data_IF_166343724453
#
_entry.id   IF_166343724453
#
_cell.length_a   1.000
_cell.length_b   1.000
_cell.length_c   1.000
_cell.angle_alpha   90.00
_cell.angle_beta   90.00
_cell.angle_gamma   90.00
#
_symmetry.space_group_name_H-M   'P 1'
#
loop_
_entity.id
_entity.type
_entity.pdbx_description
1 polymer ?
#
# COMPACT_ATOMS: atom_id res chain seq x y z
N UNK A 1 11.74 -1.84 12.11
CA UNK A 1 11.74 -1.41 11.07
C UNK A 1 10.76 -2.36 10.55
N UNK A 2 9.38 -2.18 10.20
CA UNK A 2 8.38 -2.95 9.47
C UNK A 2 8.67 -2.81 7.69
N UNK A 3 8.07 -4.24 7.27
CA UNK A 3 8.41 -4.53 6.10
C UNK A 3 7.87 -3.83 5.03
N UNK A 4 6.73 -2.96 5.76
CA UNK A 4 6.42 -1.70 4.69
C UNK A 4 7.16 -0.60 4.69
N UNK A 5 7.97 -0.55 6.03
CA UNK A 5 8.99 0.70 6.23
C UNK A 5 10.55 0.49 5.27
N UNK A 6 10.67 -1.18 5.14
CA UNK A 6 11.80 -1.70 4.08
C UNK A 6 11.34 -1.25 2.49
N UNK A 7 9.92 -1.41 2.04
CA UNK A 7 9.75 -1.37 0.94
C UNK A 7 9.76 -0.13 0.63
N UNK A 8 9.28 1.02 1.92
CA UNK A 8 8.94 2.63 1.82
C UNK A 8 10.74 3.14 0.98
N UNK A 9 11.63 2.44 1.72
CA UNK A 9 12.93 3.04 1.80
C UNK A 9 13.96 2.26 0.46
N UNK A 10 13.65 0.61 -0.03
CA UNK A 10 14.11 0.42 -1.22
C UNK A 10 13.56 1.44 -2.27
N UNK A 11 12.39 2.14 -2.65
CA UNK A 11 11.31 2.46 -3.57
C UNK A 11 12.30 4.12 -3.25
N UNK A 12 12.82 4.24 -2.31
CA UNK A 12 13.12 5.78 -1.91
C UNK A 12 14.59 5.88 -2.58
N UNK A 13 15.26 4.77 -2.27
CA UNK A 13 16.86 5.09 -2.75
C UNK A 13 17.13 4.48 -4.04
N UNK A 14 16.15 3.64 -4.46
CA UNK A 14 16.19 3.72 -6.37
C UNK A 14 15.74 5.06 -6.46
N UNK A 15 15.09 5.44 -6.31
CA UNK A 15 14.32 7.12 -6.76
C UNK A 15 15.34 7.86 -6.49
N UNK A 16 16.16 8.14 -5.51
CA UNK A 16 16.92 9.09 -4.80
C UNK A 16 18.15 9.56 -5.56
N UNK A 17 18.84 8.12 -6.25
CA UNK A 17 19.56 9.39 -7.59
C UNK A 17 19.22 9.78 -8.55
N UNK A 18 18.04 9.57 -8.99
CA UNK A 18 17.67 10.41 -10.15
C UNK A 18 16.23 11.49 -10.07
N UNK A 19 16.10 11.65 -8.06
CA UNK A 19 14.68 12.15 -8.21
C UNK A 19 14.98 13.51 -6.94
N UNK A 20 16.07 12.90 -6.50
CA UNK A 20 16.67 13.64 -5.20
C UNK A 20 15.59 13.77 -4.17
N UNK A 21 15.04 15.14 -3.90
CA UNK A 21 13.72 15.74 -3.23
C UNK A 21 12.44 14.97 -3.80
N UNK A 22 12.20 14.55 -4.70
CA UNK A 22 11.00 14.26 -5.20
C UNK A 22 10.79 12.72 -4.58
N UNK A 23 11.90 12.30 -4.68
CA UNK A 23 12.02 11.08 -4.30
C UNK A 23 11.41 10.45 -2.81
N UNK A 24 11.03 11.32 -1.91
CA UNK A 24 10.19 11.18 -1.16
C UNK A 24 8.76 10.56 -1.56
N UNK A 25 8.38 11.67 -2.10
CA UNK A 25 7.40 11.68 -2.38
C UNK A 25 6.39 10.87 -2.97
N UNK A 26 7.31 10.62 -4.16
CA UNK A 26 7.19 9.16 -4.88
C UNK A 26 6.63 7.71 -3.79
N UNK A 27 8.18 7.56 -3.00
CA UNK A 27 7.85 6.57 -2.10
C UNK A 27 6.75 6.33 -1.02
N UNK A 28 6.26 8.03 -0.61
CA UNK A 28 5.20 7.72 0.04
C UNK A 28 4.17 7.78 -0.57
N UNK A 29 3.90 8.16 -1.78
CA UNK A 29 2.97 7.65 -2.67
C UNK A 29 2.86 6.09 -3.05
N UNK A 30 3.51 5.52 -3.50
CA UNK A 30 4.09 3.93 -3.61
C UNK A 30 3.23 3.69 -2.04
N UNK A 31 3.78 3.69 -1.16
CA UNK A 31 3.81 2.86 0.03
C UNK A 31 1.78 3.16 0.72
N UNK A 32 1.02 3.77 0.53
CA UNK A 32 0.14 4.51 0.74
C UNK A 32 -0.63 3.61 -0.54
N UNK A 33 -0.10 3.57 -1.73
CA UNK A 33 -1.00 2.90 -2.54
C UNK A 33 -1.11 1.55 -2.32
N UNK A 34 0.26 1.26 -2.07
CA UNK A 34 0.23 -0.49 -1.44
C UNK A 34 -0.43 -0.78 -0.43
N UNK A 35 -0.70 0.15 0.53
CA UNK A 35 -1.05 -0.77 1.58
C UNK A 35 -2.99 -0.68 0.87
N UNK A 36 -3.18 0.60 0.39
CA UNK A 36 -5.11 0.89 0.13
C UNK A 36 -4.81 -0.45 -0.74
N UNK A 37 -4.02 -0.99 -2.08
CA UNK A 37 -4.57 -1.94 -3.02
C UNK A 37 -4.53 -3.31 -2.17
N UNK A 38 -3.57 -3.74 -1.03
CA UNK A 38 -3.75 -4.88 -0.17
C UNK A 38 -5.45 -4.62 0.63
N UNK A 39 -5.43 -3.17 1.02
CA UNK A 39 -7.03 -3.56 2.01
C UNK A 39 -8.30 -3.49 0.76
N UNK A 40 -7.94 -2.99 -0.63
CA UNK A 40 -8.90 -3.46 -1.42
C UNK A 40 -8.88 -4.78 -1.62
N UNK A 41 -8.10 -5.66 -2.34
CA UNK A 41 -7.88 -7.11 -2.57
C UNK A 41 -8.51 -7.90 -1.45
N UNK A 42 -7.98 -7.60 0.18
CA UNK A 42 -8.30 -8.47 1.21
C UNK A 42 -9.95 -8.00 1.60
N UNK A 43 -10.72 -6.29 1.50
CA UNK A 43 -11.98 -6.41 1.29
C UNK A 43 -12.74 -7.11 0.55
N UNK A 44 -12.42 -7.07 -0.81
CA UNK A 44 -13.24 -7.84 -2.67
C UNK A 44 -13.13 -9.19 -2.13
N UNK A 45 -12.15 -9.60 -1.43
CA UNK A 45 -12.13 -11.14 -1.07
C UNK A 45 -12.85 -11.54 -0.09
N UNK A 46 -13.21 -10.87 0.99
CA UNK A 46 -14.34 -11.16 2.22
C UNK A 46 -15.51 -10.66 1.94
N UNK A 47 -15.87 -9.48 1.12
CA UNK A 47 -17.01 -9.85 0.37
C UNK A 47 -17.19 -10.78 -0.71
N UNK A 48 -16.37 -11.16 -1.30
CA UNK A 48 -17.19 -12.16 -2.65
C UNK A 48 -17.45 -13.59 -1.49
N UNK A 49 -16.34 -13.84 -0.66
CA UNK A 49 -16.41 -14.83 0.16
C UNK A 49 -17.72 -15.09 0.77
N UNK A 50 -18.02 -13.80 1.63
CA UNK A 50 -19.35 -13.88 2.01
C UNK A 50 -20.63 -14.00 2.03
N UNK A 51 -20.60 -13.48 0.21
CA UNK A 51 -21.59 -13.34 -0.93
C UNK A 51 -21.83 -15.04 -0.97
N UNK A 52 -20.70 -15.48 -1.63
CA UNK A 52 -20.82 -17.14 -1.69
C UNK A 52 -21.27 -17.82 -0.29
N UNK A 53 -21.26 -17.34 0.76
CA UNK A 53 -21.43 -18.19 1.91
C UNK A 53 -23.53 -17.72 2.47
N UNK A 54 -24.04 -17.02 2.08
CA UNK A 54 -25.32 -16.80 1.60
C UNK A 54 -25.26 -15.93 3.08
N UNK A 55 -24.43 -14.86 3.31
CA UNK A 55 -24.02 -13.93 4.77
C UNK A 55 -24.49 -12.53 4.07
N UNK A 56 -25.88 -12.20 4.32
CA UNK A 56 -25.95 -11.00 4.24
C UNK A 56 -25.62 -9.96 4.38
N UNK A 57 -24.07 -9.77 4.71
CA UNK A 57 -23.70 -8.77 5.58
C UNK A 57 -22.93 -7.36 5.05
N UNK A 58 -23.22 -7.17 3.83
CA UNK A 58 -22.84 -5.93 2.99
C UNK A 58 -23.25 -5.80 1.63
N UNK A 59 -23.86 -4.47 1.50
CA UNK A 59 -24.43 -3.65 0.01
C UNK A 59 -22.65 -3.80 -0.54
N UNK A 60 -23.05 -3.65 -2.22
CA UNK A 60 -22.00 -2.81 -2.85
C UNK A 60 -21.23 -1.42 -2.30
N UNK A 61 -22.63 -0.65 -1.95
CA UNK A 61 -22.49 0.74 -1.66
C UNK A 61 -21.69 0.90 -0.25
N UNK A 62 -21.67 -0.14 0.97
CA UNK A 62 -21.24 -0.09 1.77
C UNK A 62 -19.93 -0.45 2.15
N UNK A 63 -19.44 -1.23 1.43
CA UNK A 63 -18.24 -1.62 0.43
C UNK A 63 -17.12 -0.69 0.52
N UNK A 64 -17.52 0.19 -0.66
CA UNK A 64 -17.49 1.11 -1.10
C UNK A 64 -17.13 2.36 -0.15
N UNK A 65 -18.21 2.97 0.78
CA UNK A 65 -17.85 3.78 1.56
C UNK A 65 -16.77 3.33 2.49
N UNK A 66 -16.44 2.20 3.59
CA UNK A 66 -15.66 2.11 4.12
C UNK A 66 -14.67 1.51 3.68
N UNK A 67 -14.36 0.88 2.06
CA UNK A 67 -12.84 1.24 1.44
C UNK A 67 -12.51 2.56 1.44
N UNK A 68 -13.13 3.65 1.16
CA UNK A 68 -12.98 5.04 1.30
C UNK A 68 -12.33 5.72 2.81
N UNK A 69 -13.10 5.12 3.45
CA UNK A 69 -12.57 5.65 4.94
C UNK A 69 -11.15 5.27 5.51
N UNK A 70 -11.26 4.08 5.01
CA UNK A 70 -10.02 3.37 5.51
C UNK A 70 -8.53 3.72 4.22
N UNK A 71 -9.34 4.11 3.64
CA UNK A 71 -7.80 4.22 1.97
C UNK A 71 -7.53 5.89 2.70
N UNK A 72 -8.75 6.97 3.32
CA UNK A 72 -8.03 8.35 3.72
C UNK A 72 -7.15 7.64 4.94
N UNK A 73 -7.69 7.23 6.01
CA UNK A 73 -6.87 6.61 7.14
C UNK A 73 -5.58 6.33 6.96
N UNK A 74 -5.40 5.23 5.85
CA UNK A 74 -4.36 5.06 5.79
C UNK A 74 -3.26 5.87 5.13
N UNK A 75 -3.74 6.92 4.11
CA UNK A 75 -2.49 7.47 3.65
C UNK A 75 -2.18 8.63 4.85
N UNK A 76 -3.06 9.22 5.82
CA UNK A 76 -2.62 10.31 6.36
C UNK A 76 -1.69 9.32 7.39
N UNK A 77 -1.51 8.43 8.07
CA UNK A 77 -1.14 7.06 9.06
C UNK A 77 0.00 7.28 8.07
N UNK A 78 0.19 7.03 6.98
CA UNK A 78 1.38 6.95 6.03
C UNK A 78 2.20 9.03 5.93
N UNK A 79 1.73 9.58 6.10
CA UNK A 79 1.68 10.94 5.35
C UNK A 79 2.70 11.51 6.61
N UNK A 80 2.30 10.94 8.39
CA UNK A 80 2.81 11.44 9.06
C UNK A 80 3.95 10.46 9.77
N UNK A 81 4.03 9.52 9.43
CA UNK A 81 5.03 8.48 9.89
C UNK A 81 6.16 8.52 8.80
N UNK A 82 6.14 9.12 7.51
CA UNK A 82 7.23 9.15 6.55
C UNK A 82 7.71 10.78 6.40
N UNK A 83 6.64 11.38 7.04
CA UNK A 83 7.18 12.85 7.24
C UNK A 83 7.95 13.27 8.48
N UNK A 84 8.95 14.50 8.13
CA UNK A 84 9.53 15.33 8.84
C UNK A 84 10.12 14.59 9.76
N UNK A 85 10.61 14.18 11.46
CA UNK A 85 11.61 13.65 12.17
C UNK A 85 11.18 12.15 11.88
N UNK A 86 10.58 11.73 12.06
CA UNK A 86 10.36 10.39 11.79
C UNK A 86 10.63 9.60 11.19
N UNK A 87 11.13 10.16 9.47
CA UNK A 87 11.26 9.70 8.73
C UNK A 87 12.96 9.81 8.62
N UNK A 88 13.73 10.75 9.35
CA UNK A 88 14.93 10.84 10.01
C UNK A 88 15.43 9.46 10.71
N UNK A 89 14.55 9.03 11.50
CA UNK A 89 15.09 8.08 12.29
C UNK A 89 15.16 6.83 11.83
N UNK A 90 14.26 6.47 11.13
CA UNK A 90 14.04 5.60 10.07
C UNK A 90 15.24 5.34 9.16
N UNK A 91 15.47 6.79 8.61
CA UNK A 91 16.77 6.43 7.87
C UNK A 91 17.79 6.09 8.21
N UNK A 92 18.40 6.70 9.35
CA UNK A 92 19.31 6.34 10.17
C UNK A 92 19.26 4.40 10.24
N UNK A 93 18.31 4.44 10.94
CA UNK A 93 17.83 2.35 10.81
C UNK A 93 17.99 1.84 9.47
N UNK A 94 18.31 2.32 8.76
CA UNK A 94 18.06 1.68 7.62
C UNK A 94 19.49 1.20 6.98
N UNK A 95 19.48 0.55 6.43
CA UNK A 95 20.64 -0.53 6.70
C UNK A 95 20.62 -1.31 5.11
N UNK A 96 20.96 -0.48 4.16
CA UNK A 96 21.41 0.02 2.32
C UNK A 96 22.19 -1.41 1.99
N UNK A 97 22.57 -2.12 2.77
CA UNK A 97 23.42 -3.29 2.19
C UNK A 97 22.80 -4.40 2.19
N UNK A 98 21.55 -4.32 2.96
CA UNK A 98 20.90 -5.84 3.39
C UNK A 98 19.45 -6.08 2.26
N UNK A 99 19.40 -4.42 1.53
CA UNK A 99 18.26 -4.39 0.65
C UNK A 99 18.40 -4.87 -0.73
N UNK A 100 18.29 -5.87 -0.54
CA UNK A 100 18.18 -7.29 -1.71
C UNK A 100 16.64 -6.56 -3.10
N UNK A 101 15.98 -5.96 -2.87
CA UNK A 101 14.40 -5.77 -3.75
C UNK A 101 14.74 -5.35 -4.84
N UNK A 102 14.31 -6.27 -5.93
CA UNK A 102 14.04 -5.66 -7.27
C UNK A 102 13.29 -4.70 -7.23
N UNK A 103 13.21 -3.42 -7.70
CA UNK A 103 12.50 -2.27 -7.45
C UNK A 103 11.25 -2.67 -9.05
N UNK A 104 12.04 -3.60 -9.63
CA UNK A 104 10.60 -3.43 -10.61
C UNK A 104 9.65 -4.79 -9.99
N UNK A 105 9.72 -5.05 -9.01
CA UNK A 105 8.78 -6.21 -8.71
C UNK A 105 7.80 -5.67 -7.88
N UNK A 106 8.79 -4.62 -7.01
CA UNK A 106 7.91 -3.95 -6.02
C UNK A 106 7.24 -3.03 -6.88
N UNK A 107 7.52 -2.00 -7.91
CA UNK A 107 6.01 -1.37 -8.70
C UNK A 107 5.19 -2.35 -9.46
N UNK A 108 5.31 -3.07 -9.76
CA UNK A 108 4.34 -4.12 -10.16
C UNK A 108 3.22 -4.46 -9.06
N UNK A 109 3.91 -4.36 -8.04
CA UNK A 109 2.80 -5.44 -6.61
C UNK A 109 1.88 -5.02 -6.43
N UNK A 110 1.49 -3.08 -6.19
CA UNK A 110 0.40 -2.41 -5.62
C UNK A 110 -0.84 -3.06 -7.29
N UNK A 111 -0.31 -2.93 -8.46
CA UNK A 111 -0.87 -3.42 -9.79
C UNK A 111 -1.79 -4.42 -9.70
N UNK A 112 -1.07 -5.65 -9.33
CA UNK A 112 -1.26 -6.93 -9.14
C UNK A 112 -2.04 -6.82 -8.24
N UNK A 113 -2.06 -6.55 -7.16
CA UNK A 113 -3.32 -6.06 -6.00
C UNK A 113 -4.46 -5.44 -6.39
N UNK A 114 -4.32 -4.57 -7.22
CA UNK A 114 -5.69 -4.12 -7.78
C UNK A 114 -6.43 -4.84 -8.67
N UNK A 115 -5.87 -5.42 -9.93
CA UNK A 115 -6.05 -6.38 -10.86
C UNK A 115 -7.14 -7.61 -9.88
N UNK A 116 -6.21 -8.08 -9.08
CA UNK A 116 -7.01 -9.07 -8.05
C UNK A 116 -7.98 -8.70 -7.64
N UNK A 117 -8.02 -8.13 -6.94
CA UNK A 117 -9.21 -7.26 -6.13
C UNK A 117 -10.56 -7.16 -7.10
N UNK A 118 -10.29 -6.41 -8.10
CA UNK A 118 -11.27 -6.37 -9.34
C UNK A 118 -11.89 -7.13 -9.84
N UNK A 119 -10.82 -8.43 -10.12
CA UNK A 119 -11.36 -10.00 -10.62
C UNK A 119 -12.46 -10.68 -9.24
N UNK A 120 -11.87 -10.18 -8.05
CA UNK A 120 -13.02 -10.94 -7.31
C UNK A 120 -14.18 -10.15 -6.96
N UNK A 121 -13.76 -8.68 -7.13
CA UNK A 121 -15.41 -8.10 -7.30
C UNK A 121 -16.52 -8.48 -8.40
N UNK A 122 -15.78 -8.58 -9.81
CA UNK A 122 -16.33 -8.88 -11.11
C UNK A 122 -16.75 -10.48 -10.67
N UNK A 123 -17.11 -11.00 -9.16
CA UNK A 123 -17.41 -12.77 -8.91
C UNK A 123 -18.54 -12.51 -7.86
N UNK A 124 -19.02 -11.53 -7.18
CA UNK A 124 -20.17 -10.88 -6.59
C UNK A 124 -21.14 -11.24 -7.50
#
# INVERSE_FOLDING_TARGET
MTTFDQFFFAIFSAFKSKFKQKANTIALFYISLLQIALLFVTGAFLVTFLSKMHVKTMSTSNFWTLFIIFSIMIHFKNWMKYNGKSRKVLNAKFNKSKNSYNTSILLLLPVGCIILGLILLKSI
#
